data_IF_863859068960
#
_entry.id   IF_863859068960
#
_cell.length_a   1.000
_cell.length_b   1.000
_cell.length_c   1.000
_cell.angle_alpha   90.00
_cell.angle_beta   90.00
_cell.angle_gamma   90.00
#
_symmetry.space_group_name_H-M   'P 1'
#
loop_
_entity.id
_entity.type
_entity.pdbx_description
1 polymer ?
#
# COMPACT_ATOMS: atom_id res chain seq x y z
N UNK A 1 32.98 -10.66 -27.33
CA UNK A 1 33.44 -9.47 -27.74
C UNK A 1 32.15 -8.69 -27.49
N UNK A 2 31.77 -7.87 -26.36
CA UNK A 2 31.06 -6.83 -25.82
C UNK A 2 31.34 -5.63 -26.90
N UNK A 3 30.56 -5.64 -27.69
CA UNK A 3 30.61 -4.35 -28.51
C UNK A 3 30.10 -3.15 -27.92
N UNK A 4 30.48 -1.95 -27.51
CA UNK A 4 30.88 -1.06 -26.90
C UNK A 4 29.93 0.03 -27.53
N UNK A 5 28.31 -0.20 -27.17
CA UNK A 5 27.65 1.02 -27.95
C UNK A 5 28.13 2.50 -27.16
N UNK A 6 28.76 3.30 -27.54
CA UNK A 6 28.51 4.89 -27.18
C UNK A 6 27.18 5.51 -26.81
N UNK A 7 27.12 5.42 -25.38
CA UNK A 7 25.56 6.37 -25.14
C UNK A 7 25.69 7.52 -25.95
N UNK A 8 24.60 7.34 -27.00
CA UNK A 8 23.94 8.39 -27.20
C UNK A 8 23.53 9.22 -26.21
N UNK A 9 23.66 10.57 -25.97
CA UNK A 9 23.30 11.37 -24.84
C UNK A 9 22.00 11.81 -25.41
N UNK A 10 20.72 10.93 -24.53
CA UNK A 10 19.37 10.70 -24.86
C UNK A 10 18.76 12.13 -24.33
N UNK A 11 18.78 12.72 -25.01
CA UNK A 11 18.10 14.27 -25.07
C UNK A 11 17.16 14.83 -25.95
N UNK A 12 16.09 16.06 -25.25
CA UNK A 12 15.29 16.37 -26.70
C UNK A 12 16.08 17.75 -26.66
N UNK A 13 15.82 18.27 -27.57
CA UNK A 13 15.99 19.90 -28.48
C UNK A 13 15.34 20.71 -28.20
N UNK A 14 14.83 21.21 -27.05
CA UNK A 14 13.43 22.73 -27.53
C UNK A 14 13.84 23.49 -27.88
N UNK A 15 13.10 24.15 -28.50
CA UNK A 15 13.51 25.59 -29.07
C UNK A 15 11.70 26.48 -28.72
N UNK A 16 11.94 27.36 -27.84
CA UNK A 16 10.96 28.40 -27.53
C UNK A 16 10.95 29.02 -28.34
N UNK A 17 9.74 29.31 -28.88
CA UNK A 17 9.69 30.38 -30.10
C UNK A 17 9.46 32.01 -29.88
N UNK A 18 9.31 32.10 -28.99
CA UNK A 18 8.87 33.19 -27.77
C UNK A 18 10.07 33.69 -27.86
N UNK A 19 11.44 33.12 -27.80
CA UNK A 19 12.42 33.99 -27.56
C UNK A 19 13.82 33.31 -28.57
N UNK A 20 13.18 32.56 -29.17
CA UNK A 20 14.38 31.97 -30.08
C UNK A 20 15.46 31.11 -29.71
N UNK A 21 15.42 31.02 -28.24
CA UNK A 21 16.24 30.68 -27.43
C UNK A 21 16.11 28.89 -27.65
N UNK A 22 16.89 28.20 -27.71
CA UNK A 22 16.98 26.51 -27.46
C UNK A 22 17.80 25.98 -26.48
N UNK A 23 16.81 24.81 -25.80
CA UNK A 23 17.18 24.35 -24.68
C UNK A 23 17.79 22.58 -24.88
N UNK A 24 18.78 21.65 -23.99
CA UNK A 24 18.85 20.45 -23.84
C UNK A 24 18.01 19.78 -22.93
N UNK A 25 17.50 18.90 -23.00
CA UNK A 25 16.61 18.43 -21.93
C UNK A 25 16.89 16.93 -21.95
N UNK A 26 17.32 16.60 -20.91
CA UNK A 26 18.08 14.93 -20.77
C UNK A 26 16.49 14.04 -20.87
N UNK A 27 17.03 12.71 -21.19
CA UNK A 27 16.10 11.59 -21.28
C UNK A 27 16.50 10.51 -20.56
N UNK A 28 15.93 10.01 -19.28
CA UNK A 28 15.78 9.26 -18.70
C UNK A 28 15.01 7.85 -18.41
N UNK A 29 15.15 6.79 -18.98
CA UNK A 29 14.67 5.58 -18.48
C UNK A 29 13.16 6.30 -19.45
N UNK A 30 12.75 6.58 -20.62
CA UNK A 30 11.72 7.18 -21.54
C UNK A 30 11.36 8.36 -20.95
N UNK A 31 11.89 9.11 -20.08
CA UNK A 31 11.20 9.70 -19.51
C UNK A 31 11.98 11.50 -19.54
N UNK A 32 11.19 12.30 -19.25
CA UNK A 32 11.82 13.61 -18.81
C UNK A 32 11.27 14.39 -17.63
N UNK A 33 12.73 14.94 -16.67
CA UNK A 33 12.32 15.89 -15.64
C UNK A 33 11.61 16.87 -15.77
N UNK A 34 10.13 17.06 -15.14
CA UNK A 34 9.42 18.24 -15.07
C UNK A 34 10.15 19.72 -14.90
N UNK A 35 10.98 19.21 -13.79
CA UNK A 35 11.66 20.73 -13.12
C UNK A 35 12.79 21.02 -14.29
N UNK A 36 13.13 20.13 -15.48
CA UNK A 36 14.25 20.72 -16.32
C UNK A 36 13.30 21.77 -17.38
N UNK A 37 12.07 21.46 -17.54
CA UNK A 37 11.26 22.56 -18.16
C UNK A 37 11.57 24.31 -17.55
N UNK A 38 11.47 24.32 -16.78
CA UNK A 38 11.90 25.60 -15.48
C UNK A 38 12.69 26.66 -16.06
N UNK A 39 14.11 26.03 -17.48
CA UNK A 39 14.71 26.89 -17.54
C UNK A 39 14.22 27.41 -18.65
N UNK A 40 13.38 27.20 -19.36
CA UNK A 40 12.30 27.79 -20.35
C UNK A 40 11.69 28.74 -19.86
N UNK A 41 11.95 30.25 -19.89
CA UNK A 41 12.06 31.70 -19.72
C UNK A 41 11.93 32.38 -20.67
N UNK A 42 10.69 33.45 -20.52
CA UNK A 42 11.41 34.48 -21.01
C UNK A 42 12.06 35.89 -20.64
N UNK A 43 11.91 35.74 -19.28
CA UNK A 43 12.34 36.84 -18.92
C UNK A 43 13.23 35.91 -17.37
N UNK A 44 14.07 36.62 -16.92
CA UNK A 44 14.84 36.53 -15.67
C UNK A 44 13.70 35.82 -14.47
N UNK A 45 12.82 36.74 -14.12
CA UNK A 45 11.64 37.03 -12.86
C UNK A 45 10.99 35.70 -13.60
N UNK A 46 10.71 35.16 -14.16
CA UNK A 46 9.27 34.39 -14.57
C UNK A 46 9.82 32.95 -13.98
N UNK A 47 8.75 32.53 -13.24
CA UNK A 47 8.93 30.74 -12.89
C UNK A 47 9.07 30.01 -13.59
N UNK A 48 9.14 30.33 -15.13
CA UNK A 48 9.78 29.40 -15.83
C UNK A 48 8.28 28.67 -16.68
N UNK A 49 8.54 27.67 -17.52
CA UNK A 49 7.39 26.42 -18.19
C UNK A 49 7.24 25.40 -16.90
N UNK A 50 5.95 25.04 -16.77
CA UNK A 50 5.37 23.94 -16.28
C UNK A 50 4.88 22.76 -17.02
N UNK A 51 4.86 21.92 -16.88
CA UNK A 51 4.22 21.12 -17.51
C UNK A 51 2.65 20.87 -16.76
N UNK A 52 1.24 20.34 -17.99
CA UNK A 52 -0.02 20.43 -17.46
C UNK A 52 -0.59 19.08 -17.69
N UNK A 53 -0.30 18.34 -17.12
CA UNK A 53 -1.34 17.18 -16.61
C UNK A 53 -1.99 16.84 -15.66
N UNK A 54 -3.32 17.37 -15.43
CA UNK A 54 -3.92 17.27 -14.80
C UNK A 54 -5.07 16.11 -14.21
N UNK A 55 -4.89 14.99 -15.44
CA UNK A 55 -5.10 13.38 -14.80
C UNK A 55 -4.05 13.00 -14.48
N UNK A 56 -2.90 13.21 -14.61
CA UNK A 56 -1.95 12.11 -14.20
C UNK A 56 -1.45 11.18 -15.56
N UNK A 57 -2.51 11.33 -16.76
CA UNK A 57 -2.06 10.54 -17.80
C UNK A 57 -0.98 10.15 -18.40
N UNK A 58 -0.11 11.23 -18.00
CA UNK A 58 1.38 10.92 -18.73
C UNK A 58 2.64 11.32 -18.09
N UNK A 59 2.19 11.07 -16.50
CA UNK A 59 3.16 11.52 -15.63
C UNK A 59 3.77 10.29 -15.20
N UNK A 60 5.22 9.84 -14.93
CA UNK A 60 5.36 9.21 -13.75
C UNK A 60 6.20 9.65 -12.70
N UNK A 61 5.26 9.43 -11.66
CA UNK A 61 5.43 10.33 -10.34
C UNK A 61 6.78 9.60 -9.45
N UNK A 62 7.22 8.20 -9.90
CA UNK A 62 8.47 7.58 -9.10
C UNK A 62 8.86 6.46 -9.72
N UNK A 63 9.85 6.73 -9.27
CA UNK A 63 10.96 5.12 -9.88
C UNK A 63 10.16 3.82 -8.46
N UNK A 64 10.01 2.49 -8.94
CA UNK A 64 10.10 2.00 -8.27
C UNK A 64 10.80 0.20 -8.64
N UNK A 65 10.99 -0.55 -7.67
CA UNK A 65 11.87 -1.51 -7.46
C UNK A 65 11.00 -2.87 -6.77
N UNK A 66 9.89 -2.35 -6.77
CA UNK A 66 8.94 -3.46 -5.57
C UNK A 66 8.34 -4.51 -6.54
N UNK A 67 7.62 -3.86 -7.74
CA UNK A 67 6.74 -4.89 -8.21
C UNK A 67 7.07 -4.65 -9.84
N UNK A 68 6.86 -5.34 -10.86
CA UNK A 68 6.91 -5.40 -12.40
C UNK A 68 5.92 -6.02 -12.93
N UNK A 69 5.12 -5.31 -13.88
CA UNK A 69 4.22 -5.66 -14.49
C UNK A 69 4.27 -5.95 -15.44
N UNK A 70 3.86 -6.61 -16.86
CA UNK A 70 3.48 -7.00 -18.14
C UNK A 70 2.52 -7.45 -18.66
N UNK A 71 1.51 -6.59 -18.24
CA UNK A 71 0.04 -7.04 -18.72
C UNK A 71 0.19 -8.05 -20.16
N UNK A 72 0.61 -7.67 -21.16
CA UNK A 72 0.92 -8.18 -22.65
C UNK A 72 0.81 -9.34 -22.31
N UNK A 73 2.67 -9.50 -21.51
CA UNK A 73 2.77 -10.70 -21.54
C UNK A 73 2.44 -11.97 -20.37
N UNK A 74 1.48 -11.19 -19.29
CA UNK A 74 0.93 -11.88 -18.28
C UNK A 74 2.02 -12.15 -17.42
N UNK A 75 3.12 -11.02 -16.99
CA UNK A 75 4.00 -11.25 -16.09
C UNK A 75 3.57 -10.17 -15.10
N UNK A 76 3.43 -10.80 -13.65
CA UNK A 76 3.97 -10.28 -12.33
C UNK A 76 5.09 -10.42 -11.94
N UNK A 77 6.05 -10.05 -11.22
CA UNK A 77 6.97 -10.24 -10.37
C UNK A 77 6.95 -9.22 -9.14
N UNK A 78 7.20 -9.61 -7.84
CA UNK A 78 7.23 -8.92 -6.55
C UNK A 78 8.95 -9.03 -6.61
N UNK A 79 9.19 -7.99 -5.98
CA UNK A 79 11.12 -8.03 -5.75
C UNK A 79 12.14 -8.84 -6.88
N UNK A 80 11.45 -8.94 -8.30
CA UNK A 80 11.72 -10.30 -9.05
C UNK A 80 11.62 -11.23 -8.81
N UNK A 81 10.79 -12.14 -8.01
CA UNK A 81 10.18 -13.11 -7.80
C UNK A 81 8.79 -13.54 -8.28
N UNK A 82 8.40 -14.14 -9.25
CA UNK A 82 7.39 -14.33 -9.97
C UNK A 82 6.34 -14.65 -8.69
N UNK A 83 5.19 -14.27 -9.59
CA UNK A 83 4.08 -14.50 -8.45
C UNK A 83 3.84 -15.58 -8.30
N UNK A 84 3.55 -16.45 -9.29
CA UNK A 84 3.80 -17.90 -9.24
C UNK A 84 3.98 -18.88 -8.54
N UNK A 85 5.48 -18.19 -8.23
CA UNK A 85 6.35 -19.21 -7.11
C UNK A 85 5.99 -18.54 -6.04
N UNK A 86 5.59 -17.66 -5.60
CA UNK A 86 5.41 -16.92 -4.53
C UNK A 86 4.00 -17.69 -3.89
N UNK A 87 3.10 -17.87 -4.35
CA UNK A 87 1.74 -17.92 -4.88
C UNK A 87 2.25 -19.82 -3.70
N UNK A 88 3.08 -20.44 -4.53
CA UNK A 88 3.32 -21.81 -4.49
C UNK A 88 3.71 -22.36 -3.19
N UNK A 89 5.10 -20.77 -2.48
CA UNK A 89 6.18 -21.25 -2.06
C UNK A 89 5.64 -20.75 -0.54
N UNK A 90 5.27 -19.62 -0.55
CA UNK A 90 5.69 -18.36 0.49
C UNK A 90 3.98 -18.07 1.19
N UNK A 91 4.20 -17.82 2.04
CA UNK A 91 2.59 -17.29 2.66
C UNK A 91 2.68 -15.73 2.69
N UNK A 92 1.46 -14.84 2.92
CA UNK A 92 1.17 -13.75 2.43
C UNK A 92 2.34 -12.97 3.63
N UNK A 93 2.52 -12.77 4.90
CA UNK A 93 3.61 -12.35 5.73
C UNK A 93 4.63 -12.84 5.17
N UNK A 94 5.68 -13.71 4.46
CA UNK A 94 6.49 -13.93 4.04
C UNK A 94 6.52 -12.65 2.66
N UNK A 95 5.46 -12.58 2.26
CA UNK A 95 5.65 -11.21 0.89
C UNK A 95 5.26 -10.37 1.36
N UNK A 96 4.78 -9.96 2.30
CA UNK A 96 4.59 -8.21 3.46
C UNK A 96 5.96 -8.02 3.28
N UNK A 97 6.80 -9.30 3.95
CA UNK A 97 8.40 -9.32 4.53
C UNK A 97 9.28 -8.54 3.13
N UNK A 98 8.86 -9.05 1.75
CA UNK A 98 9.53 -9.27 0.72
C UNK A 98 9.31 -7.82 0.54
N UNK A 99 8.33 -7.02 -0.02
CA UNK A 99 7.79 -6.40 -0.33
C UNK A 99 8.59 -5.23 0.40
N UNK A 100 8.56 -5.20 2.07
CA UNK A 100 8.41 -3.79 2.61
C UNK A 100 10.09 -3.80 3.05
N UNK A 101 11.16 -5.15 3.08
CA UNK A 101 12.48 -4.87 3.22
C UNK A 101 13.55 -5.22 1.68
N UNK A 102 12.74 -5.83 0.77
CA UNK A 102 13.35 -5.59 -0.33
C UNK A 102 13.72 -7.61 -0.32
N UNK A 103 13.45 -8.28 0.15
CA UNK A 103 14.45 -9.82 -0.15
C UNK A 103 13.46 -10.54 1.14
N UNK A 104 13.60 -11.97 0.91
CA UNK A 104 12.25 -13.24 1.55
C UNK A 104 13.54 -13.09 2.87
N UNK A 105 12.53 -13.34 3.92
CA UNK A 105 13.13 -13.28 4.91
C UNK A 105 13.75 -14.82 5.41
N UNK A 106 15.21 -14.51 6.06
CA UNK A 106 15.66 -15.53 6.73
C UNK A 106 14.82 -16.39 7.75
N UNK A 107 14.65 -17.77 8.31
CA UNK A 107 14.42 -18.26 9.06
C UNK A 107 13.93 -17.35 10.42
N UNK A 108 14.96 -17.18 10.89
CA UNK A 108 14.85 -16.61 12.15
C UNK A 108 14.08 -14.85 12.30
N UNK A 109 13.89 -14.40 11.41
CA UNK A 109 13.74 -13.00 10.90
C UNK A 109 12.04 -13.26 10.40
N UNK A 110 11.68 -14.09 9.74
CA UNK A 110 10.40 -14.58 9.86
C UNK A 110 9.99 -14.69 10.75
N UNK A 111 10.45 -15.70 12.05
CA UNK A 111 9.85 -15.99 13.33
C UNK A 111 9.32 -14.70 14.04
N UNK A 112 10.72 -13.65 14.13
CA UNK A 112 10.44 -12.49 14.53
C UNK A 112 9.19 -11.93 13.70
N UNK A 113 9.13 -11.59 12.68
CA UNK A 113 8.01 -11.50 12.00
C UNK A 113 6.78 -11.33 12.33
N UNK A 114 6.54 -12.64 12.26
CA UNK A 114 5.25 -13.22 12.44
C UNK A 114 5.05 -13.53 14.28
N UNK A 115 5.94 -13.42 15.28
CA UNK A 115 5.56 -13.33 15.93
C UNK A 115 5.14 -11.70 16.21
N UNK A 116 5.68 -10.80 16.25
CA UNK A 116 5.45 -9.18 16.11
C UNK A 116 3.96 -9.44 15.90
N UNK A 117 3.67 -9.38 14.37
CA UNK A 117 2.44 -9.55 14.12
C UNK A 117 1.22 -10.02 14.72
N UNK A 118 1.29 -11.41 15.30
CA UNK A 118 0.20 -11.95 16.35
C UNK A 118 0.30 -11.31 17.42
N UNK A 119 0.84 -10.84 18.06
CA UNK A 119 1.14 -10.45 19.05
C UNK A 119 0.65 -8.78 19.38
N UNK A 120 0.25 -8.16 17.71
CA UNK A 120 0.02 -6.78 18.26
C UNK A 120 -1.16 -6.90 17.19
N UNK A 121 -2.19 -7.85 16.63
CA UNK A 121 -3.70 -7.99 16.64
C UNK A 121 -4.33 -7.64 17.08
N UNK A 122 -4.47 -6.99 18.53
CA UNK A 122 -5.76 -6.39 19.64
C UNK A 122 -5.75 -5.15 19.01
N UNK A 123 -6.79 -4.64 19.19
CA UNK A 123 -6.96 -2.94 19.44
C UNK A 123 -7.66 -2.61 20.47
N UNK A 124 -7.19 -1.55 20.71
CA UNK A 124 -8.01 -1.06 22.35
C UNK A 124 -9.36 -0.68 22.23
N UNK A 125 -10.13 -1.33 23.45
CA UNK A 125 -11.41 -1.24 23.80
C UNK A 125 -12.13 0.20 23.53
N UNK A 126 -11.56 1.16 23.46
CA UNK A 126 -12.23 2.44 23.28
C UNK A 126 -12.49 3.00 21.26
N UNK A 127 -11.67 1.98 20.46
CA UNK A 127 -12.21 1.61 19.28
C UNK A 127 -13.37 0.94 19.07
N UNK A 128 -13.81 0.31 19.83
CA UNK A 128 -15.04 -0.87 20.01
C UNK A 128 -16.18 -0.27 19.85
N UNK A 129 -15.74 0.88 20.99
CA UNK A 129 -17.10 1.57 21.30
C UNK A 129 -17.37 3.21 20.21
N UNK A 130 -16.09 3.30 19.66
CA UNK A 130 -16.01 3.98 18.23
C UNK A 130 -16.98 3.33 17.25
N UNK A 131 -16.24 2.45 16.94
CA UNK A 131 -17.03 1.60 15.61
C UNK A 131 -19.02 1.48 16.54
N UNK A 132 -18.86 1.03 17.35
CA UNK A 132 -20.59 1.28 18.19
C UNK A 132 -21.00 2.78 17.89
N UNK A 133 -20.93 3.54 17.60
CA UNK A 133 -21.08 4.84 16.96
C UNK A 133 -21.31 4.95 15.66
N UNK A 134 -20.86 3.89 14.76
CA UNK A 134 -21.79 4.28 13.45
C UNK A 134 -23.14 3.50 13.02
N UNK A 135 -24.02 3.97 12.40
CA UNK A 135 -25.18 3.52 11.96
C UNK A 135 -24.71 2.04 11.39
N UNK A 136 -26.15 1.06 12.08
CA UNK A 136 -26.24 -0.64 11.53
C UNK A 136 -25.81 -0.83 10.38
N UNK A 137 -26.28 0.48 9.64
CA UNK A 137 -26.17 0.68 7.89
C UNK A 137 -24.93 1.12 7.66
N UNK A 138 -24.25 1.06 8.03
CA UNK A 138 -22.70 2.00 7.76
C UNK A 138 -21.88 1.03 6.84
N UNK A 139 -21.49 1.49 5.40
CA UNK A 139 -20.72 0.85 4.40
C UNK A 139 -19.50 0.45 5.66
N UNK A 140 -18.83 -1.24 5.48
CA UNK A 140 -17.94 -1.12 6.10
C UNK A 140 -16.74 -1.05 6.24
N UNK A 141 -16.18 -0.65 4.77
CA UNK A 141 -14.65 0.50 4.06
C UNK A 141 -14.96 1.60 4.47
N UNK A 142 -16.34 2.42 4.45
CA UNK A 142 -15.76 3.87 5.35
C UNK A 142 -15.70 3.50 7.29
N UNK A 143 -16.17 2.35 7.70
CA UNK A 143 -15.69 2.04 8.94
C UNK A 143 -14.34 1.74 8.96
N UNK A 144 -13.94 1.01 8.12
CA UNK A 144 -12.52 0.34 8.29
C UNK A 144 -11.34 2.06 8.25
N UNK A 145 -12.26 2.93 7.35
CA UNK A 145 -11.29 3.96 6.68
C UNK A 145 -11.31 4.96 7.94
N UNK A 146 -12.17 4.90 8.53
CA UNK A 146 -12.44 5.52 9.77
C UNK A 146 -11.77 5.30 11.03
N UNK A 147 -11.58 3.76 11.25
CA UNK A 147 -10.76 2.60 12.01
C UNK A 147 -9.19 3.27 12.20
N UNK A 148 -8.66 2.82 10.55
CA UNK A 148 -7.27 3.22 10.13
C UNK A 148 -7.03 4.07 10.90
N UNK A 149 -7.54 5.69 10.87
CA UNK A 149 -7.19 6.62 10.65
C UNK A 149 -7.46 7.17 12.15
N UNK A 150 -8.28 6.32 12.63
CA UNK A 150 -8.26 6.40 14.49
C UNK A 150 -7.54 5.60 15.21
N UNK A 151 -6.48 4.25 14.53
CA UNK A 151 -5.26 3.86 15.28
C UNK A 151 -4.05 5.35 15.89
N UNK A 152 -4.17 6.33 14.98
CA UNK A 152 -3.01 7.13 15.14
C UNK A 152 -3.00 7.83 16.16
N UNK A 153 -4.39 8.18 17.51
CA UNK A 153 -4.57 8.78 18.43
C UNK A 153 -4.37 7.37 19.79
N UNK A 154 -3.96 6.31 19.00
CA UNK A 154 -3.51 5.25 20.21
C UNK A 154 -2.23 5.11 20.31
N UNK A 155 -1.57 5.92 19.65
CA UNK A 155 -0.04 5.60 19.43
C UNK A 155 0.83 6.92 19.76
N UNK A 156 1.04 7.63 20.72
CA UNK A 156 1.89 9.27 20.35
C UNK A 156 3.10 9.41 19.39
N UNK A 157 3.57 8.07 19.76
CA UNK A 157 5.10 7.87 18.81
C UNK A 157 5.12 7.91 17.58
N UNK A 158 3.51 7.54 16.95
CA UNK A 158 3.28 7.37 15.63
C UNK A 158 3.95 8.15 14.72
N UNK A 159 4.46 9.97 15.01
CA UNK A 159 5.02 10.73 14.18
C UNK A 159 6.51 10.85 14.32
N UNK A 160 7.24 10.00 14.82
CA UNK A 160 8.62 9.90 15.12
C UNK A 160 8.80 8.57 13.81
N UNK A 161 8.23 9.06 12.48
CA UNK A 161 8.99 8.85 11.19
C UNK A 161 9.96 8.42 10.66
N UNK A 162 10.85 9.42 11.49
CA UNK A 162 12.80 9.11 11.36
C UNK A 162 13.29 7.74 12.08
N UNK A 163 12.69 7.72 13.25
CA UNK A 163 13.05 6.27 13.74
C UNK A 163 12.60 5.12 13.15
N UNK A 164 13.91 4.17 12.78
CA UNK A 164 13.90 3.08 12.17
C UNK A 164 12.91 1.78 12.66
N UNK A 165 12.66 2.00 14.50
CA UNK A 165 11.90 0.99 15.26
C UNK A 165 10.66 0.68 15.13
N UNK A 166 10.45 2.46 15.26
CA UNK A 166 8.79 3.36 15.35
C UNK A 166 8.31 2.97 13.82
N UNK A 167 8.81 3.08 12.87
CA UNK A 167 8.49 2.56 10.98
C UNK A 167 8.14 1.21 11.11
N UNK A 168 9.27 0.56 11.95
CA UNK A 168 8.80 -1.18 11.87
C UNK A 168 7.57 -1.46 12.59
N UNK A 169 7.39 -0.93 13.72
CA UNK A 169 6.61 -1.04 14.74
C UNK A 169 5.05 -0.36 13.97
N UNK A 170 5.02 0.55 13.31
CA UNK A 170 3.83 1.00 12.65
C UNK A 170 3.53 0.27 11.51
N UNK A 171 4.29 -0.47 10.73
CA UNK A 171 4.09 -1.05 9.89
C UNK A 171 3.42 -2.42 9.91
N UNK A 172 4.09 -3.10 11.51
CA UNK A 172 3.74 -4.15 12.26
C UNK A 172 2.15 -3.74 12.92
N UNK A 173 2.19 -2.80 13.42
CA UNK A 173 0.79 -2.70 14.19
C UNK A 173 -0.67 -2.32 12.41
N UNK A 174 -0.17 -2.26 11.88
CA UNK A 174 -0.86 -1.78 10.17
C UNK A 174 -1.74 -3.34 10.00
N UNK A 175 -0.36 -3.82 9.63
CA UNK A 175 -0.82 -4.99 9.05
C UNK A 175 -1.35 -6.25 10.09
N UNK A 176 -1.45 -5.93 11.45
CA UNK A 176 -1.59 -6.77 12.96
C UNK A 176 -3.04 -6.87 12.72
N UNK A 177 -3.28 -5.18 12.78
CA UNK A 177 -4.69 -4.27 13.08
C UNK A 177 -5.66 -4.59 11.96
N UNK A 178 -5.17 -4.65 10.69
CA UNK A 178 -6.19 -4.19 10.14
C UNK A 178 -7.16 -5.07 9.74
N UNK A 179 -7.16 -6.57 9.62
CA UNK A 179 -7.58 -7.67 9.87
C UNK A 179 -9.18 -7.25 10.91
N UNK A 180 -8.13 -6.93 11.99
CA UNK A 180 -9.41 -6.85 13.10
C UNK A 180 -10.44 -5.91 12.61
N UNK A 181 -9.87 -4.64 12.23
CA UNK A 181 -11.05 -3.90 12.06
C UNK A 181 -11.68 -4.10 10.63
N UNK A 182 -11.51 -5.12 10.20
CA UNK A 182 -12.01 -4.98 9.17
C UNK A 182 -12.91 -5.71 9.30
N UNK A 183 -12.71 -7.16 9.74
CA UNK A 183 -13.43 -8.11 10.63
C UNK A 183 -14.59 -7.34 11.94
N UNK A 184 -14.09 -6.60 12.45
CA UNK A 184 -15.11 -5.61 13.35
C UNK A 184 -16.54 -4.57 12.33
N UNK A 185 -15.81 -3.81 11.30
CA UNK A 185 -16.81 -3.45 10.34
C UNK A 185 -17.88 -4.33 9.58
N UNK A 186 -17.45 -5.56 9.24
CA UNK A 186 -18.08 -6.31 8.71
C UNK A 186 -19.29 -7.11 9.64
N UNK A 187 -18.85 -7.57 11.24
CA UNK A 187 -19.81 -8.04 11.73
C UNK A 187 -20.79 -6.81 12.53
N UNK A 188 -19.74 -5.83 12.82
CA UNK A 188 -20.88 -4.42 12.79
C UNK A 188 -22.33 -4.63 11.46
N UNK A 189 -22.04 -4.44 10.48
CA UNK A 189 -23.09 -4.07 9.60
C UNK A 189 -23.54 -5.78 9.81
N UNK A 190 -23.87 -6.57 9.97
CA UNK A 190 -24.16 -7.90 9.74
C UNK A 190 -25.00 -8.18 11.54
N UNK A 191 -25.14 -7.23 12.36
CA UNK A 191 -25.52 -7.02 13.83
C UNK A 191 -24.68 -8.25 15.15
N UNK A 192 -23.72 -8.35 14.55
CA UNK A 192 -23.22 -10.12 15.11
C UNK A 192 -22.07 -9.14 16.37
N UNK A 193 -21.58 -9.79 17.28
CA UNK A 193 -20.87 -9.70 18.18
C UNK A 193 -19.79 -9.69 17.99
N UNK A 194 -18.48 -8.62 18.63
CA UNK A 194 -17.32 -8.70 17.91
C UNK A 194 -16.38 -10.27 18.17
N UNK A 195 -15.53 -10.06 17.27
CA UNK A 195 -14.76 -11.76 17.68
C UNK A 195 -13.34 -11.31 17.80
N UNK A 196 -12.58 -11.48 18.73
CA UNK A 196 -11.60 -11.20 18.94
C UNK A 196 -10.30 -12.17 18.23
N UNK A 197 -9.26 -11.72 17.53
CA UNK A 197 -7.76 -12.40 17.34
C UNK A 197 -7.64 -13.58 18.43
N UNK A 198 -7.40 -14.70 17.68
CA UNK A 198 -6.80 -15.93 18.28
C UNK A 198 -5.34 -16.24 17.85
N UNK A 199 -4.33 -16.38 18.92
CA UNK A 199 -3.22 -16.71 18.39
C UNK A 199 -2.19 -17.96 18.19
N UNK A 200 -3.16 -18.24 18.39
CA UNK A 200 -3.55 -19.89 17.98
C UNK A 200 -3.19 -20.39 16.28
N UNK A 201 -3.76 -18.95 15.54
CA UNK A 201 -4.59 -19.48 14.38
C UNK A 201 -3.31 -18.98 13.68
N UNK A 202 -3.03 -19.11 12.00
CA UNK A 202 -1.97 -18.60 11.13
C UNK A 202 -2.92 -16.79 10.84
N UNK A 203 -2.40 -16.28 10.07
CA UNK A 203 -2.67 -14.76 9.66
C UNK A 203 -4.26 -15.02 9.00
N UNK A 204 -4.13 -15.70 7.66
CA UNK A 204 -5.42 -16.00 7.18
C UNK A 204 -6.30 -16.39 7.90
N UNK A 205 -5.79 -17.87 8.42
CA UNK A 205 -7.30 -18.26 9.66
C UNK A 205 -7.67 -17.35 10.64
N UNK A 206 -7.15 -16.78 11.16
CA UNK A 206 -6.99 -15.29 12.06
C UNK A 206 -8.24 -14.88 11.72
N UNK A 207 -7.92 -14.22 10.37
CA UNK A 207 -8.82 -12.86 10.09
C UNK A 207 -10.30 -14.16 9.77
N UNK A 208 -10.27 -15.40 8.96
CA UNK A 208 -11.66 -16.02 8.65
C UNK A 208 -12.37 -16.24 10.14
N UNK A 209 -11.55 -16.66 11.47
CA UNK A 209 -12.07 -16.75 12.54
C UNK A 209 -12.71 -15.63 13.09
N UNK A 210 -12.26 -14.64 13.00
CA UNK A 210 -13.02 -13.16 13.24
C UNK A 210 -14.01 -12.99 12.24
N UNK A 211 -14.06 -13.09 11.31
CA UNK A 211 -15.56 -13.27 10.23
C UNK A 211 -16.79 -13.67 10.75
N UNK A 212 -16.08 -14.78 10.52
CA UNK A 212 -17.29 -16.39 10.78
C UNK A 212 -17.34 -16.86 11.53
N UNK A 213 -16.99 -17.02 12.79
CA UNK A 213 -16.83 -17.74 14.17
C UNK A 213 -18.61 -17.08 14.45
N UNK A 214 -19.12 -17.77 15.03
CA UNK A 214 -20.56 -17.66 15.55
C UNK A 214 -20.51 -18.00 17.30
N UNK A 215 -20.83 -19.34 17.44
CA UNK A 215 -21.50 -19.58 18.84
C UNK A 215 -20.47 -20.62 19.35
N UNK A 216 -19.27 -21.28 18.84
CA UNK A 216 -18.53 -22.24 19.09
C UNK A 216 -17.35 -21.38 19.49
N UNK A 217 -16.77 -22.44 20.95
CA UNK A 217 -16.21 -21.68 21.70
C UNK A 217 -14.56 -21.65 21.07
N UNK A 218 -14.21 -22.55 19.33
CA UNK A 218 -12.89 -22.08 18.88
C UNK A 218 -13.36 -22.86 17.41
N UNK A 219 -13.21 -21.43 17.07
CA UNK A 219 -13.28 -21.55 15.10
C UNK A 219 -11.99 -21.84 14.44
N UNK A 220 -11.96 -23.11 14.23
CA UNK A 220 -10.44 -23.76 13.12
C UNK A 220 -11.55 -23.49 11.55
N UNK A 221 -11.25 -22.67 11.03
CA UNK A 221 -11.54 -22.56 9.15
C UNK A 221 -10.61 -23.42 8.62
N UNK A 222 -11.08 -24.22 7.89
CA UNK A 222 -11.27 -25.19 6.81
C UNK A 222 -9.84 -24.49 6.32
N UNK A 223 -8.58 -25.89 6.15
CA UNK A 223 -7.69 -25.51 5.14
C UNK A 223 -7.93 -25.07 3.92
N UNK A 224 -8.14 -25.50 3.14
CA UNK A 224 -8.39 -25.01 1.47
C UNK A 224 -9.03 -23.55 1.81
N UNK A 225 -9.58 -23.08 2.60
CA UNK A 225 -10.51 -21.53 2.48
C UNK A 225 -8.89 -20.93 2.82
N UNK A 226 -8.52 -20.88 3.74
CA UNK A 226 -7.15 -20.13 4.71
C UNK A 226 -6.57 -19.95 3.67
N UNK A 227 -5.79 -21.32 3.07
CA UNK A 227 -5.04 -21.29 1.90
C UNK A 227 -5.23 -20.14 0.71
N UNK A 228 -6.59 -21.09 0.16
CA UNK A 228 -6.98 -19.96 -0.74
C UNK A 228 -7.08 -18.26 -0.57
N UNK A 229 -7.23 -17.93 0.88
CA UNK A 229 -7.52 -16.61 1.29
C UNK A 229 -6.05 -16.18 1.27
N UNK A 230 -4.73 -16.90 1.70
CA UNK A 230 -3.32 -16.61 1.83
C UNK A 230 -3.01 -15.70 0.47
N UNK A 231 -3.19 -16.93 -0.26
CA UNK A 231 -2.69 -16.91 -2.05
C UNK A 231 -3.62 -15.33 -2.30
N UNK A 232 -4.31 -15.45 -2.51
CA UNK A 232 -5.73 -14.08 -2.54
C UNK A 232 -4.79 -13.02 -1.87
N UNK A 233 -4.41 -13.09 -0.61
CA UNK A 233 -3.86 -11.77 -0.18
C UNK A 233 -2.54 -11.86 -1.09
N UNK A 234 -1.48 -12.29 -0.93
CA UNK A 234 -0.38 -12.45 -2.14
C UNK A 234 -0.92 -11.91 -3.23
N UNK A 235 -1.72 -12.20 -4.38
CA UNK A 235 -2.14 -11.76 -5.42
C UNK A 235 -2.59 -9.97 -5.44
N UNK A 236 -2.71 -9.76 -4.19
CA UNK A 236 -3.51 -8.37 -4.51
C UNK A 236 -2.35 -7.53 -3.67
N UNK A 237 -1.27 -8.12 -3.18
CA UNK A 237 -0.17 -7.27 -1.93
C UNK A 237 0.36 -6.05 -2.61
N UNK A 238 0.47 -6.04 -3.89
CA UNK A 238 0.87 -4.82 -4.40
C UNK A 238 0.31 -4.28 -5.86
N UNK A 239 0.14 -3.47 -6.27
CA UNK A 239 -0.37 -3.71 -7.88
C UNK A 239 0.65 -2.06 -8.51
N UNK A 240 2.12 -2.34 -8.28
CA UNK A 240 2.91 -0.80 -8.45
C UNK A 240 1.99 0.79 -8.13
N UNK A 241 1.93 1.32 -9.14
CA UNK A 241 1.23 3.17 -8.59
C UNK A 241 -0.05 3.14 -8.23
N UNK A 242 -0.76 2.25 -8.21
CA UNK A 242 -1.94 2.29 -8.15
C UNK A 242 -2.80 3.61 -7.50
N UNK A 243 -3.65 4.25 -7.40
CA UNK A 243 -4.49 5.06 -6.84
C UNK A 243 -4.29 5.30 -5.53
N UNK A 244 -4.24 4.11 -4.80
CA UNK A 244 -3.82 4.08 -3.47
C UNK A 244 -2.58 4.49 -2.99
N UNK A 245 -1.82 3.95 -4.04
CA UNK A 245 -0.01 4.24 -3.69
C UNK A 245 0.00 5.38 -3.77
N UNK A 246 -0.36 5.93 -4.68
CA UNK A 246 -0.42 7.29 -4.95
C UNK A 246 -1.10 8.37 -3.84
N UNK A 247 -2.04 7.71 -3.36
CA UNK A 247 -2.45 8.97 -2.31
C UNK A 247 -1.98 8.79 -1.30
N UNK A 248 -1.43 7.59 -0.70
CA UNK A 248 -0.46 7.29 0.61
C UNK A 248 0.61 8.01 0.07
N UNK A 249 1.23 8.13 -0.83
CA UNK A 249 2.65 9.15 -0.81
C UNK A 249 2.34 10.36 -1.05
N UNK A 250 1.13 11.03 -1.77
CA UNK A 250 1.17 12.31 -1.70
C UNK A 250 1.08 12.90 0.15
N UNK A 251 -0.20 12.31 0.83
CA UNK A 251 -0.68 12.39 1.91
C UNK A 251 1.25 12.08 2.70
N UNK A 252 1.55 11.16 3.06
CA UNK A 252 2.72 11.06 3.73
C UNK A 252 3.83 11.58 3.08
N UNK A 253 3.96 13.08 1.75
CA UNK A 253 4.65 14.13 1.42
C UNK A 253 4.52 15.04 2.48
N UNK A 254 3.62 14.95 3.38
CA UNK A 254 3.69 16.09 4.47
C UNK A 254 3.62 15.72 5.87
N UNK A 255 4.65 14.51 5.65
CA UNK A 255 5.02 14.26 7.12
C UNK A 255 4.31 14.01 8.20
N UNK A 256 3.06 13.20 7.54
CA UNK A 256 1.97 12.99 8.41
C UNK A 256 2.26 11.39 9.34
N UNK A 257 1.63 10.78 9.97
CA UNK A 257 1.94 9.43 10.61
C UNK A 257 1.60 8.47 9.80
N UNK A 258 2.15 6.81 9.57
CA UNK A 258 1.90 5.96 9.07
C UNK A 258 0.69 5.56 8.89
N UNK A 259 -0.59 5.78 9.88
CA UNK A 259 -2.43 5.21 10.16
C UNK A 259 -2.93 6.43 8.94
N UNK A 260 -2.42 7.30 9.61
CA UNK A 260 -3.37 8.74 8.46
C UNK A 260 -2.93 8.49 7.13
N UNK A 261 -1.70 8.24 6.74
CA UNK A 261 -1.21 7.85 5.29
C UNK A 261 -2.50 7.18 4.76
N UNK A 262 -2.47 5.48 5.52
CA UNK A 262 -2.50 4.44 5.02
C UNK A 262 -3.99 4.72 4.85
N UNK A 263 -4.80 5.44 5.81
CA UNK A 263 -6.41 5.44 5.54
C UNK A 263 -6.64 6.54 4.34
N UNK A 264 -5.81 7.31 3.75
CA UNK A 264 -6.07 8.15 2.63
C UNK A 264 -5.77 7.28 1.38
N UNK A 265 -4.98 6.21 1.56
CA UNK A 265 -5.05 5.27 0.56
C UNK A 265 -6.38 4.07 0.88
N UNK A 266 -7.37 3.96 1.66
CA UNK A 266 -8.43 3.05 1.93
C UNK A 266 -9.41 3.62 1.30
N UNK A 267 -9.80 4.96 1.30
CA UNK A 267 -10.24 6.08 1.04
C UNK A 267 -10.39 5.97 -0.71
N UNK A 268 -9.38 5.88 -1.34
CA UNK A 268 -9.40 5.36 -2.86
C UNK A 268 -10.10 4.20 -3.18
N UNK A 269 -9.99 3.39 -2.33
CA UNK A 269 -10.78 1.93 -2.81
C UNK A 269 -12.13 2.17 -3.08
N UNK A 270 -12.55 2.55 -1.47
CA UNK A 270 -13.92 2.99 -1.94
C UNK A 270 -14.66 3.54 -2.65
N UNK A 271 -13.72 4.97 -3.47
CA UNK A 271 -14.41 5.76 -4.66
C UNK A 271 -14.49 4.80 -5.62
N UNK A 272 -13.52 3.78 -6.03
CA UNK A 272 -13.34 2.87 -7.12
C UNK A 272 -14.73 2.11 -7.06
N UNK A 273 -15.33 1.61 -5.89
CA UNK A 273 -16.08 0.70 -5.97
C UNK A 273 -17.69 1.22 -5.92
N UNK A 274 -17.78 2.78 -5.40
CA UNK A 274 -18.67 3.22 -5.22
C UNK A 274 -19.33 3.84 -6.65
N UNK A 275 -18.24 4.36 -7.44
CA UNK A 275 -18.70 5.50 -8.47
C UNK A 275 -18.98 4.47 -9.89
N UNK A 276 -18.63 3.53 -9.78
CA UNK A 276 -18.77 2.86 -11.29
C UNK A 276 -20.27 1.90 -11.25
N UNK A 277 -21.18 3.31 -12.30
CA UNK A 277 -22.66 2.63 -12.37
C UNK A 277 -22.63 1.22 -12.98
N UNK A 278 -23.69 0.35 -11.91
CA UNK A 278 -23.91 -0.81 -12.19
C UNK A 278 -24.39 -0.60 -13.77
#
# INVERSE_FOLDING_TARGET
NASGSSAANESLTITDNRTGQSYEVPISDGTVRAMDLRQIKVSEDEFGLMAYDPAFTNTASCRSSVTYIDGAAGVLEHRGYSIEQLCERSTFLEVAYLLIFGELPTQPQLDRWVFDITHHTFVHEDLKQFFEGFRYDAHPMGMLLAGVGALSTFYPDAKQIDDPEERYMAAVRLIAKVPTLAAFSYRHNMGLPYVYPDNDLNFAENFLSMMFKKTEMKHVPKESLSKALDVLFILHADHEQNCSTSAVRGVGSSDVDPYSAVAAGVDEEVRQHVLVPR
#
